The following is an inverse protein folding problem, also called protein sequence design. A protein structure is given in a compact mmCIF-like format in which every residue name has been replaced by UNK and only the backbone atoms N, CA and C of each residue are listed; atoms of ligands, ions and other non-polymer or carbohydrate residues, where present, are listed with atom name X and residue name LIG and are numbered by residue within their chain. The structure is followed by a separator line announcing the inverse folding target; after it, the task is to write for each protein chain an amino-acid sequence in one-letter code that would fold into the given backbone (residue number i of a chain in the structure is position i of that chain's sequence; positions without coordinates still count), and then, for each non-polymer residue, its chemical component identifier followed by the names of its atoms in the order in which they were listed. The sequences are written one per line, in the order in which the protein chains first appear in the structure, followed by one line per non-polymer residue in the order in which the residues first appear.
data_IF_310762035150
#
_entry.id   IF_310762035150
#
_cell.length_a   1.000
_cell.length_b   1.000
_cell.length_c   1.000
_cell.angle_alpha   90.00
_cell.angle_beta   90.00
_cell.angle_gamma   90.00
#
_symmetry.space_group_name_H-M   'P 1'
#
loop_
_entity.id
_entity.type
_entity.pdbx_description
1 polymer ?
#
# COMPACT_ATOMS: atom_id res chain seq x y z
N UNK A 1 4.27 -11.24 -19.18
CA UNK A 1 5.79 -11.79 -18.06
C UNK A 1 6.55 -10.16 -18.16
N UNK A 2 7.19 -10.08 -17.12
CA UNK A 2 7.70 -8.67 -16.87
C UNK A 2 9.24 -8.56 -17.05
N UNK A 3 9.85 -9.76 -17.15
CA UNK A 3 11.33 -10.14 -17.20
C UNK A 3 12.03 -9.59 -18.98
N UNK A 4 11.44 -9.46 -19.67
CA UNK A 4 12.06 -8.81 -20.92
C UNK A 4 12.26 -7.12 -20.49
N UNK A 5 11.11 -6.68 -19.83
CA UNK A 5 11.30 -5.44 -19.71
C UNK A 5 12.60 -5.08 -18.48
N UNK A 6 12.63 -5.93 -17.50
CA UNK A 6 13.81 -5.70 -16.80
C UNK A 6 15.19 -6.07 -17.27
N UNK A 7 15.27 -7.12 -18.30
CA UNK A 7 16.41 -7.48 -19.33
C UNK A 7 16.91 -5.97 -19.89
N UNK A 8 16.12 -5.58 -20.46
CA UNK A 8 16.38 -3.93 -21.19
C UNK A 8 16.48 -3.20 -20.71
N UNK A 9 15.90 -3.08 -19.72
CA UNK A 9 16.52 -1.88 -18.19
C UNK A 9 17.81 -2.08 -18.20
N UNK A 10 18.14 -3.65 -17.72
CA UNK A 10 19.51 -3.95 -17.65
C UNK A 10 21.02 -3.75 -18.54
N UNK A 11 20.21 -4.00 -20.13
CA UNK A 11 21.13 -3.90 -21.29
C UNK A 11 21.65 -2.54 -21.13
N UNK A 12 20.29 -1.23 -21.39
CA UNK A 12 20.43 -0.18 -21.82
C UNK A 12 21.65 0.80 -20.42
N UNK A 13 21.49 0.62 -19.79
CA UNK A 13 22.42 0.63 -18.27
C UNK A 13 23.77 0.33 -18.42
N UNK A 14 23.86 -1.06 -18.50
CA UNK A 14 25.30 -1.99 -18.98
C UNK A 14 25.81 -1.29 -20.39
N UNK A 15 25.42 -0.57 -21.52
CA UNK A 15 25.82 -0.32 -22.49
C UNK A 15 26.23 1.02 -22.34
N UNK A 16 25.37 2.03 -21.30
CA UNK A 16 25.98 3.16 -21.05
C UNK A 16 26.39 3.61 -20.19
N UNK A 17 27.15 2.96 -19.35
CA UNK A 17 27.79 2.39 -18.10
C UNK A 17 27.18 3.36 -16.91
N UNK A 18 25.94 3.09 -16.62
CA UNK A 18 24.94 3.50 -16.22
C UNK A 18 24.79 5.19 -16.25
N UNK A 19 25.26 5.81 -17.62
CA UNK A 19 24.75 6.87 -17.83
C UNK A 19 23.63 7.95 -17.95
N UNK A 20 22.56 6.77 -18.62
CA UNK A 20 21.51 7.24 -19.21
C UNK A 20 20.62 6.86 -17.94
N UNK A 21 19.63 8.27 -18.22
CA UNK A 21 18.70 8.46 -17.91
C UNK A 21 17.21 8.28 -18.09
N UNK A 22 16.71 8.18 -16.92
CA UNK A 22 14.85 7.96 -17.54
C UNK A 22 14.24 9.03 -18.79
N UNK A 23 14.40 9.67 -18.58
CA UNK A 23 14.34 11.21 -19.04
C UNK A 23 14.52 10.98 -20.90
N UNK A 24 15.67 10.67 -21.05
CA UNK A 24 15.96 9.87 -22.33
C UNK A 24 15.47 8.68 -23.23
N UNK A 25 14.74 7.62 -22.30
CA UNK A 25 13.80 6.82 -22.63
C UNK A 25 12.57 7.45 -23.54
N UNK A 26 12.29 8.60 -23.79
CA UNK A 26 11.00 9.13 -24.14
C UNK A 26 9.84 8.83 -23.08
N UNK A 27 8.83 8.08 -23.73
CA UNK A 27 7.48 7.65 -23.00
C UNK A 27 7.46 6.41 -22.67
N UNK A 28 8.31 6.46 -21.69
CA UNK A 28 8.84 5.07 -20.53
C UNK A 28 7.54 4.72 -19.78
N UNK A 29 6.75 5.47 -19.52
CA UNK A 29 5.55 4.85 -18.93
C UNK A 29 4.72 4.10 -19.66
N UNK A 30 4.32 3.85 -20.76
CA UNK A 30 3.58 2.93 -21.71
C UNK A 30 4.70 1.91 -21.99
N UNK A 31 6.25 2.42 -22.04
CA UNK A 31 6.41 0.99 -22.48
C UNK A 31 7.50 0.40 -21.21
N UNK A 32 7.37 0.79 -20.00
CA UNK A 32 7.44 -0.05 -18.74
C UNK A 32 6.69 0.34 -17.64
N UNK A 33 6.31 1.25 -17.26
CA UNK A 33 5.50 1.27 -16.04
C UNK A 33 4.25 0.49 -16.18
N UNK A 34 2.92 0.31 -17.43
CA UNK A 34 2.17 0.22 -17.68
C UNK A 34 2.26 -1.22 -18.06
N UNK A 35 3.16 -1.66 -18.39
CA UNK A 35 3.17 -3.33 -18.74
C UNK A 35 3.49 -4.16 -17.34
N UNK A 36 4.19 -3.37 -16.26
CA UNK A 36 4.95 -3.81 -15.37
C UNK A 36 3.71 -3.62 -14.21
N UNK A 37 2.57 -2.55 -14.36
CA UNK A 37 1.33 -2.26 -13.25
C UNK A 37 0.42 -3.41 -13.83
N UNK A 38 0.17 -3.70 -14.79
CA UNK A 38 -0.99 -4.58 -15.57
C UNK A 38 -0.49 -5.88 -15.63
N UNK A 39 0.92 -6.77 -14.87
CA UNK A 39 1.38 -7.92 -14.88
C UNK A 39 1.08 -8.06 -13.11
N UNK A 40 1.30 -6.65 -12.56
CA UNK A 40 1.35 -6.43 -10.86
C UNK A 40 -0.40 -7.12 -10.60
N UNK A 41 -1.15 -6.14 -11.17
CA UNK A 41 -2.53 -6.27 -11.38
C UNK A 41 -3.28 -8.01 -11.44
N UNK A 42 -2.55 -8.46 -13.07
CA UNK A 42 -3.14 -9.68 -13.10
C UNK A 42 -2.50 -10.66 -11.86
N UNK A 43 -1.58 -10.57 -11.28
CA UNK A 43 -0.55 -11.67 -10.22
C UNK A 43 -1.47 -11.82 -9.25
N UNK A 44 -1.64 -10.24 -8.81
CA UNK A 44 -2.62 -10.09 -7.54
C UNK A 44 -4.19 -10.56 -7.62
N UNK A 45 -4.68 -10.26 -8.53
CA UNK A 45 -6.03 -10.61 -9.04
C UNK A 45 -6.14 -12.40 -9.11
N UNK A 46 -4.61 -12.94 -9.72
CA UNK A 46 -4.53 -14.46 -10.20
C UNK A 46 -4.51 -15.40 -9.01
N UNK A 47 -3.67 -14.40 -8.00
CA UNK A 47 -3.06 -14.65 -6.51
C UNK A 47 -4.20 -14.68 -5.77
N UNK A 48 -5.61 -13.96 -5.77
CA UNK A 48 -6.81 -13.95 -4.66
C UNK A 48 -7.39 -14.67 -5.55
N UNK A 49 -7.67 -15.09 -6.75
CA UNK A 49 -8.79 -16.38 -6.91
C UNK A 49 -8.16 -17.85 -6.79
N UNK A 50 -6.78 -17.96 -6.52
CA UNK A 50 -6.16 -19.24 -6.28
C UNK A 50 -6.17 -19.51 -5.15
N UNK A 51 -6.21 -18.79 -4.19
CA UNK A 51 -6.25 -18.58 -3.03
C UNK A 51 -7.30 -17.76 -2.14
N UNK A 52 -8.61 -18.21 -2.41
CA UNK A 52 -9.66 -17.58 -1.30
C UNK A 52 -9.27 -17.22 0.05
N UNK A 53 -9.57 -15.97 0.68
CA UNK A 53 -9.95 -15.94 1.90
C UNK A 53 -8.01 -15.70 2.54
N UNK A 54 -7.02 -15.69 1.91
CA UNK A 54 -5.58 -15.40 2.26
C UNK A 54 -4.87 -14.38 1.93
N UNK A 55 -5.11 -13.95 0.39
CA UNK A 55 -4.39 -13.12 0.07
C UNK A 55 -5.00 -11.68 0.29
N UNK A 56 -6.06 -11.01 0.51
CA UNK A 56 -6.43 -10.04 0.77
C UNK A 56 -5.92 -9.49 2.84
N UNK A 57 -5.89 -10.60 3.64
CA UNK A 57 -5.35 -10.25 4.83
C UNK A 57 -3.87 -10.13 4.82
N UNK A 58 -3.40 -11.43 4.08
CA UNK A 58 -2.08 -11.07 3.95
C UNK A 58 -1.48 -9.90 3.76
N UNK A 59 -1.90 -9.28 1.98
CA UNK A 59 -1.40 -7.60 1.67
C UNK A 59 -1.47 -6.91 2.82
N UNK A 60 -2.54 -6.85 4.02
CA UNK A 60 -3.04 -6.03 4.64
C UNK A 60 -1.79 -5.83 5.75
N UNK A 61 -1.90 -7.12 5.80
CA UNK A 61 -0.42 -7.33 7.41
C UNK A 61 0.87 -7.06 6.93
N UNK A 62 1.40 -7.44 5.16
CA UNK A 62 2.45 -7.08 5.12
C UNK A 62 2.72 -5.96 5.05
N UNK A 63 2.25 -5.06 4.52
CA UNK A 63 1.95 -3.34 4.37
C UNK A 63 2.09 -2.20 4.78
N UNK A 64 0.92 -2.82 6.65
CA UNK A 64 0.71 -1.94 7.80
C UNK A 64 1.01 -2.51 8.87
N UNK A 65 1.61 -3.75 8.96
CA UNK A 65 1.68 -4.52 9.95
C UNK A 65 1.20 -5.50 10.48
N UNK A 66 1.56 -6.50 11.78
CA UNK A 66 0.83 -7.68 11.97
C UNK A 66 0.61 -7.19 13.96
N UNK A 67 1.55 -5.96 14.35
CA UNK A 67 1.16 -5.48 15.41
C UNK A 67 0.39 -4.49 15.84
N UNK A 68 0.13 -4.26 17.09
CA UNK A 68 -0.53 -3.22 17.62
C UNK A 68 0.06 -2.15 17.43
N UNK A 69 -0.57 -0.94 17.25
CA UNK A 69 0.10 0.56 17.28
C UNK A 69 -1.40 1.39 17.76
N UNK A 70 -0.82 2.58 18.20
CA UNK A 70 -1.50 3.66 18.09
C UNK A 70 -0.59 4.97 16.93
N UNK A 71 -1.73 5.11 15.63
CA UNK A 71 -1.29 6.38 15.09
C UNK A 71 -1.47 8.04 15.59
N UNK A 72 -0.51 8.76 15.69
CA UNK A 72 -1.00 10.06 16.22
C UNK A 72 -0.33 11.22 15.19
N UNK A 73 -2.00 11.49 14.92
CA UNK A 73 -2.06 12.93 13.54
C UNK A 73 -1.99 13.82 14.49
N UNK A 74 -1.20 14.71 14.62
CA UNK A 74 -0.72 16.56 14.90
C UNK A 74 -1.32 17.31 13.47
N UNK A 75 -2.56 17.89 14.19
CA UNK A 75 -3.57 18.67 12.86
C UNK A 75 -3.29 20.42 13.49
N UNK A 76 -3.91 21.00 13.33
CA UNK A 76 -4.15 22.76 13.82
C UNK A 76 -5.40 22.86 14.98
N UNK A 77 -4.96 22.96 15.79
CA UNK A 77 -5.91 22.90 16.67
C UNK A 77 -6.19 21.36 17.41
N UNK A 78 -5.39 20.52 16.68
CA UNK A 78 -6.59 19.07 17.08
C UNK A 78 -5.47 17.93 16.93
N UNK A 79 -5.50 17.09 17.94
CA UNK A 79 -4.94 15.57 17.70
C UNK A 79 -5.61 14.84 17.05
N UNK A 80 -5.62 13.70 16.39
CA UNK A 80 -6.21 12.29 16.06
C UNK A 80 -5.20 11.63 16.37
N UNK A 81 -5.47 10.69 17.48
CA UNK A 81 -4.88 9.16 17.61
C UNK A 81 -5.96 7.73 17.40
N UNK A 82 -5.66 7.37 16.04
CA UNK A 82 -5.92 6.02 15.51
C UNK A 82 -5.27 5.19 16.36
N UNK A 83 -6.13 4.35 16.45
CA UNK A 83 -5.76 2.79 17.68
C UNK A 83 -5.73 1.69 16.43
N UNK A 84 -4.69 1.34 15.62
CA UNK A 84 -4.83 -0.29 15.05
C UNK A 84 -4.35 -1.14 15.28
N UNK A 85 -5.85 -1.49 16.02
CA UNK A 85 -5.66 -2.96 17.32
C UNK A 85 -5.97 -4.21 16.41
N UNK A 86 -5.00 -5.00 15.83
CA UNK A 86 -4.77 -6.52 14.69
C UNK A 86 -5.21 -7.14 15.75
N UNK A 87 -4.20 -7.17 16.48
CA UNK A 87 -4.04 -8.76 17.70
C UNK A 87 -5.09 -8.29 19.00
N UNK A 88 -5.68 -7.04 18.95
CA UNK A 88 -6.82 -7.04 20.31
C UNK A 88 -6.32 -6.41 21.64
N UNK A 89 -4.41 -5.92 21.55
CA UNK A 89 -3.73 -5.83 22.85
C UNK A 89 -4.09 -4.49 23.01
N UNK A 90 -4.44 -3.72 22.28
CA UNK A 90 -4.45 -2.21 22.48
C UNK A 90 -5.46 -1.67 23.80
N UNK A 91 -5.48 -1.22 24.79
CA UNK A 91 -6.46 -0.14 25.75
C UNK A 91 -6.32 -1.58 26.08
N UNK A 92 -6.17 -2.32 26.95
CA UNK A 92 -6.55 -3.47 28.16
C UNK A 92 -6.74 -2.84 29.59
N UNK A 93 -7.38 -3.73 29.94
CA UNK A 93 -7.33 -3.19 32.15
C UNK A 93 -5.97 -3.75 32.11
N UNK A 94 -5.34 -2.51 33.39
CA UNK A 94 -4.25 -3.20 33.93
C UNK A 94 -4.56 -3.02 35.36
N UNK A 95 -4.42 -4.16 36.17
CA UNK A 95 -4.94 -4.60 37.73
C UNK A 95 -6.58 -3.75 37.25
N UNK A 96 -6.67 -3.07 38.52
CA UNK A 96 -8.02 -2.33 38.98
C UNK A 96 -7.84 -1.50 38.13
N UNK A 97 -7.59 -0.65 37.12
CA UNK A 97 -7.80 0.35 36.32
C UNK A 97 -8.53 0.35 35.16
N UNK A 98 -9.43 -0.10 34.84
CA UNK A 98 -10.31 0.00 33.67
C UNK A 98 -10.08 1.00 32.81
N UNK A 99 -10.05 0.40 31.24
CA UNK A 99 -9.45 1.32 30.28
C UNK A 99 -10.56 2.84 30.10
N UNK A 100 -10.52 3.92 29.44
CA UNK A 100 -11.29 4.63 29.41
C UNK A 100 -12.14 4.66 28.18
N UNK A 101 -12.07 3.82 27.28
CA UNK A 101 -12.47 3.08 26.12
C UNK A 101 -12.25 1.69 25.88
N UNK A 102 -13.43 1.22 24.87
CA UNK A 102 -13.43 -0.05 24.25
C UNK A 102 -12.47 0.34 23.10
N UNK A 103 -11.00 -0.27 22.72
CA UNK A 103 -10.95 -0.39 21.45
C UNK A 103 -11.03 -1.46 20.94
N UNK A 104 -12.04 -1.63 19.88
CA UNK A 104 -12.58 -2.60 18.99
C UNK A 104 -11.29 -3.33 18.45
N UNK A 105 -11.25 -4.71 18.31
CA UNK A 105 -10.80 -5.30 17.42
C UNK A 105 -10.58 -4.69 15.65
N UNK A 106 -9.40 -4.52 14.86
CA UNK A 106 -9.76 -4.13 13.47
C UNK A 106 -10.06 -5.08 12.68
N UNK A 107 -11.06 -5.01 11.84
CA UNK A 107 -11.36 -5.91 10.80
C UNK A 107 -10.23 -6.24 9.60
N UNK A 108 -9.56 -7.30 9.95
CA UNK A 108 -9.02 -7.62 8.35
C UNK A 108 -9.39 -7.79 7.44
N UNK A 109 -9.07 -7.64 5.69
CA UNK A 109 -10.01 -8.11 4.42
C UNK A 109 -9.54 -9.35 4.40
N UNK A 110 -10.80 -9.93 4.00
CA UNK A 110 -10.94 -11.37 3.67
C UNK A 110 -11.34 -11.56 2.13
N UNK A 111 -11.46 -10.83 1.32
CA UNK A 111 -11.62 -10.28 -0.15
C UNK A 111 -10.90 -9.38 -1.23
N UNK A 112 -10.46 -9.32 -2.41
CA UNK A 112 -10.11 -8.70 -3.12
C UNK A 112 -11.49 -8.19 -3.85
N UNK A 113 -11.29 -6.64 -3.68
CA UNK A 113 -13.38 -6.27 -4.72
C UNK A 113 -12.43 -6.08 -6.06
N UNK A 114 -11.45 -5.00 -5.99
CA UNK A 114 -11.04 -4.69 -7.62
C UNK A 114 -9.74 -4.20 -7.75
N UNK A 115 -8.92 -4.25 -8.66
CA UNK A 115 -7.98 -3.89 -8.70
C UNK A 115 -7.78 -2.67 -10.11
N UNK A 116 -7.71 -1.53 -9.72
CA UNK A 116 -7.90 -0.61 -11.22
C UNK A 116 -6.78 1.00 -11.28
N UNK A 117 -6.51 1.15 -12.01
CA UNK A 117 -5.93 2.29 -12.11
C UNK A 117 -6.70 3.62 -11.56
N UNK A 118 -6.21 4.45 -10.82
CA UNK A 118 -6.58 5.79 -10.64
C UNK A 118 -6.91 6.31 -10.97
N UNK A 119 -7.98 7.04 -11.71
CA UNK A 119 -8.39 8.03 -12.74
C UNK A 119 -7.27 8.67 -13.61
N UNK A 120 -7.42 8.34 -15.05
CA UNK A 120 -6.17 9.25 -16.04
C UNK A 120 -5.00 8.33 -15.20
N UNK A 121 -4.45 7.75 -14.72
CA UNK A 121 -3.25 7.68 -14.07
C UNK A 121 -2.36 6.45 -14.80
N UNK A 122 -1.36 6.73 -15.24
CA UNK A 122 -0.21 5.78 -15.78
C UNK A 122 0.36 5.15 -15.15
N UNK A 123 0.25 5.76 -13.53
CA UNK A 123 1.63 5.28 -12.52
C UNK A 123 0.89 4.79 -11.45
N UNK A 124 -0.24 4.64 -11.18
CA UNK A 124 -0.99 4.41 -10.38
C UNK A 124 -2.56 3.42 -9.71
N UNK A 125 -2.34 2.44 -9.09
CA UNK A 125 -3.36 1.64 -9.22
C UNK A 125 -3.87 1.40 -7.87
N UNK A 126 -5.42 1.35 -7.55
CA UNK A 126 -5.63 1.57 -6.47
C UNK A 126 -6.81 0.01 -6.11
N UNK A 127 -6.26 -0.26 -5.17
CA UNK A 127 -6.58 -1.97 -4.96
C UNK A 127 -7.75 -1.70 -3.83
N UNK A 128 -9.07 -1.87 -3.60
CA UNK A 128 -10.19 -1.73 -3.25
C UNK A 128 -10.37 -3.39 -2.44
N UNK A 129 -10.50 -3.33 -1.21
CA UNK A 129 -11.02 -5.05 -0.15
C UNK A 129 -12.04 -4.57 0.63
N UNK A 130 -12.45 -5.48 0.88
CA UNK A 130 -13.83 -5.49 1.94
C UNK A 130 -12.91 -5.14 3.04
N UNK A 131 -14.17 -4.75 4.31
CA UNK A 131 -13.93 -3.93 5.30
C UNK A 131 -13.24 -2.71 5.27
N UNK A 132 -13.63 -1.89 3.89
CA UNK A 132 -13.47 -0.75 3.70
C UNK A 132 -12.00 -0.19 3.57
N UNK A 133 -10.94 -1.12 3.36
CA UNK A 133 -9.50 -1.21 2.86
C UNK A 133 -9.57 -0.45 2.31
N UNK A 134 -8.97 0.07 1.61
CA UNK A 134 -8.11 0.75 -0.30
C UNK A 134 -6.59 1.33 -0.02
N UNK A 135 -6.04 0.62 -0.66
CA UNK A 135 -4.46 0.82 -0.88
C UNK A 135 -4.35 1.44 -2.50
N UNK A 136 -3.27 2.98 -2.31
CA UNK A 136 -2.81 3.08 -3.88
C UNK A 136 -1.36 2.78 -3.96
N UNK A 137 -1.17 1.98 -5.12
CA UNK A 137 0.31 1.80 -5.44
C UNK A 137 1.14 2.48 -6.86
N UNK A 138 1.59 3.32 -6.57
CA UNK A 138 2.31 3.91 -7.44
C UNK A 138 3.38 3.83 -7.51
N UNK A 139 3.73 3.47 -8.73
CA UNK A 139 5.32 2.97 -9.35
C UNK A 139 5.82 4.03 -9.76
N UNK A 140 7.37 4.13 -9.42
CA UNK A 140 8.34 5.07 -9.18
C UNK A 140 9.96 4.48 -9.87
N UNK A 141 10.56 5.53 -10.39
CA UNK A 141 11.94 4.97 -10.37
C UNK A 141 12.48 5.54 -9.22
N UNK A 142 13.50 4.89 -8.50
CA UNK A 142 13.89 5.37 -7.15
C UNK A 142 15.19 6.59 -7.25
N UNK A 143 15.93 6.57 -8.80
CA UNK A 143 17.04 7.13 -9.28
C UNK A 143 16.77 8.02 -10.31
N UNK A 144 16.95 8.66 -11.11
CA UNK A 144 17.08 9.43 -12.32
C UNK A 144 17.72 9.01 -13.32
N UNK A 145 18.64 7.86 -12.90
CA UNK A 145 19.19 7.19 -13.77
C UNK A 145 18.80 5.90 -13.76
N UNK A 146 18.87 5.38 -14.84
CA UNK A 146 18.03 3.51 -15.56
C UNK A 146 18.41 2.49 -14.45
N UNK A 147 17.67 2.03 -13.79
CA UNK A 147 17.58 0.98 -13.04
C UNK A 147 17.03 -0.36 -13.67
N UNK A 148 17.50 -1.56 -13.78
CA UNK A 148 16.83 -2.33 -13.41
C UNK A 148 16.04 -2.73 -12.60
N UNK A 149 15.45 -1.71 -11.53
CA UNK A 149 14.51 -2.14 -10.46
C UNK A 149 13.41 -0.64 -10.83
N UNK A 150 12.04 -0.68 -10.13
CA UNK A 150 11.39 -0.25 -9.48
C UNK A 150 10.81 -0.45 -8.45
N UNK A 151 10.01 1.34 -7.84
CA UNK A 151 9.79 1.26 -6.48
C UNK A 151 8.15 1.53 -5.88
N UNK A 152 7.15 1.09 -5.54
CA UNK A 152 5.89 1.18 -5.17
C UNK A 152 6.20 2.49 -4.22
N UNK A 153 5.38 3.53 -4.38
CA UNK A 153 5.37 4.23 -3.03
C UNK A 153 3.55 4.13 -2.64
N UNK A 154 3.15 3.47 -1.22
CA UNK A 154 2.22 2.96 -1.12
C UNK A 154 1.48 3.88 -0.55
N UNK A 155 0.71 3.95 -0.20
CA UNK A 155 -0.32 5.28 0.72
C UNK A 155 -2.08 4.01 1.31
N UNK A 156 -2.28 4.20 2.39
CA UNK A 156 -3.48 3.64 3.07
C UNK A 156 -4.29 5.05 2.51
N UNK A 157 -5.02 4.87 1.84
CA UNK A 157 -6.36 5.60 1.09
C UNK A 157 -7.93 5.73 1.78
N UNK A 158 -8.23 4.26 2.48
CA UNK A 158 -9.13 4.53 3.26
C UNK A 158 -8.48 3.06 4.28
N UNK A 159 -9.25 3.10 5.42
CA UNK A 159 -9.22 2.13 6.93
C UNK A 159 -10.79 1.72 7.20
N UNK A 160 -11.04 0.49 7.90
CA UNK A 160 -12.13 0.20 8.31
C UNK A 160 -12.59 1.00 8.80
N UNK A 161 -14.08 0.87 8.45
CA UNK A 161 -15.23 1.85 10.20
C UNK A 161 -15.13 1.13 11.40
N UNK A 162 -14.63 -0.05 11.45
CA UNK A 162 -14.38 -0.25 12.61
C UNK A 162 -12.84 0.16 13.42
N UNK A 163 -12.27 1.24 12.57
CA UNK A 163 -11.07 1.50 12.86
C UNK A 163 -11.75 2.99 14.38
N UNK A 164 -10.85 2.93 15.20
CA UNK A 164 -11.30 3.39 16.44
C UNK A 164 -10.51 4.57 16.49
N UNK A 165 -11.05 5.96 16.49
CA UNK A 165 -10.67 7.21 16.46
C UNK A 165 -11.13 7.91 17.66
N UNK A 166 -10.21 8.59 18.11
CA UNK A 166 -10.04 9.87 19.05
C UNK A 166 -10.07 11.26 18.58
N UNK A 167 -10.28 12.22 19.02
CA UNK A 167 -9.41 13.12 18.74
C UNK A 167 -9.84 14.65 19.79
N UNK A 168 -8.50 15.08 20.38
CA UNK A 168 -8.23 16.08 21.20
C UNK A 168 -7.90 17.10 20.81
N UNK A 169 -9.18 18.28 21.01
CA UNK A 169 -9.17 19.39 20.44
C UNK A 169 -8.08 20.46 21.46
N UNK A 170 -7.25 21.35 21.00
CA UNK A 170 -6.02 22.21 21.86
C UNK A 170 -6.89 23.35 21.99
N UNK A 171 -6.81 23.91 23.10
CA UNK A 171 -7.23 25.08 22.77
C UNK A 171 -6.09 26.45 22.87
#
# INVERSE_FOLDING_TARGET
MIKPIFDELGQLRRESKATKTWASLGDYHSSVYLPVLDAFRDELIALDRDNPGIVAQRLVQYLIGNQDFYKVIKGKGKVEIQAYNLQGTLNLPFGNVKPKAKVPKLKLPTRLIEVVYQNNSTTTLLVTLNEGWQISFRIHNASSRIEPSLKFDINLVSSPHTLFVNTLFLG
#
